data_IF_352792918776
#
_entry.id   IF_352792918776
#
_cell.length_a   1.000
_cell.length_b   1.000
_cell.length_c   1.000
_cell.angle_alpha   90.00
_cell.angle_beta   90.00
_cell.angle_gamma   90.00
#
_symmetry.space_group_name_H-M   'P 1'
#
loop_
_entity.id
_entity.type
_entity.pdbx_description
1 polymer ?
#
# COMPACT_ATOMS: atom_id res chain seq x y z
N UNK A 1 17.15 -2.80 11.91
CA UNK A 1 16.12 -3.74 11.63
C UNK A 1 15.41 -2.92 10.68
N UNK A 2 14.89 -3.02 9.07
CA UNK A 2 14.38 -2.46 8.64
C UNK A 2 13.32 -3.17 9.16
N UNK A 3 12.14 -2.86 9.29
CA UNK A 3 10.84 -2.92 9.49
C UNK A 3 9.57 -2.46 8.43
N UNK A 4 9.70 -3.20 7.98
CA UNK A 4 8.19 -2.75 6.81
C UNK A 4 7.02 -3.26 7.72
N UNK A 5 5.79 -2.50 7.90
CA UNK A 5 4.64 -2.51 8.53
C UNK A 5 3.92 -3.93 7.97
N UNK A 6 4.29 -4.51 6.79
CA UNK A 6 3.77 -5.37 5.75
C UNK A 6 4.50 -6.39 6.07
N UNK A 7 5.50 -6.48 6.64
CA UNK A 7 6.54 -7.84 6.50
C UNK A 7 5.84 -9.01 7.36
N UNK A 8 4.94 -9.00 7.82
CA UNK A 8 4.03 -9.84 8.24
C UNK A 8 2.48 -9.80 7.64
N UNK A 9 2.26 -8.65 6.91
CA UNK A 9 0.73 -8.93 6.18
C UNK A 9 1.08 -9.09 4.39
N UNK A 10 1.88 -10.32 4.46
CA UNK A 10 1.52 -11.18 3.74
C UNK A 10 0.25 -12.31 4.54
N UNK A 11 -0.57 -11.43 5.33
CA UNK A 11 -1.89 -11.87 5.14
C UNK A 11 -2.98 -12.42 4.12
N UNK A 12 -2.50 -12.25 2.86
CA UNK A 12 -2.63 -12.99 1.83
C UNK A 12 -1.88 -14.42 1.73
N UNK A 13 -1.88 -15.46 2.57
CA UNK A 13 -1.02 -16.66 2.35
C UNK A 13 0.05 -17.05 3.13
N UNK A 14 -0.56 -18.16 4.08
CA UNK A 14 -0.15 -19.36 4.50
C UNK A 14 0.09 -20.24 2.99
N UNK A 15 -0.38 -20.04 1.91
CA UNK A 15 -0.39 -20.95 0.86
C UNK A 15 0.66 -20.20 -0.08
N UNK A 16 1.57 -18.93 -0.17
CA UNK A 16 3.01 -18.74 -0.72
C UNK A 16 4.02 -19.73 0.06
N UNK A 17 4.20 -20.68 -0.69
CA UNK A 17 4.39 -22.04 -0.38
C UNK A 17 5.69 -21.89 0.98
N UNK A 18 5.20 -22.89 1.97
CA UNK A 18 6.38 -23.05 2.61
C UNK A 18 7.69 -23.09 1.59
N UNK A 19 9.02 -22.27 2.28
CA UNK A 19 10.37 -22.33 2.04
C UNK A 19 10.57 -23.80 1.58
N UNK A 20 11.21 -23.93 0.13
CA UNK A 20 11.58 -25.27 -0.25
C UNK A 20 12.79 -25.17 0.73
N UNK A 21 12.91 -26.69 1.15
CA UNK A 21 14.22 -26.70 2.00
C UNK A 21 15.29 -26.65 1.45
N UNK A 22 16.43 -25.61 1.56
CA UNK A 22 17.44 -25.65 1.38
C UNK A 22 18.47 -26.31 2.35
N UNK A 23 18.16 -27.38 2.22
CA UNK A 23 19.31 -28.60 2.78
C UNK A 23 20.81 -27.68 2.66
N UNK A 24 21.00 -27.40 3.76
CA UNK A 24 22.52 -27.55 4.53
C UNK A 24 23.17 -26.61 3.53
N UNK A 25 22.86 -25.22 3.81
CA UNK A 25 24.16 -24.01 4.70
C UNK A 25 23.56 -23.47 6.06
N UNK A 26 24.36 -23.61 7.33
CA UNK A 26 24.05 -22.48 8.31
C UNK A 26 24.33 -21.09 7.57
N UNK A 27 23.03 -20.55 8.01
CA UNK A 27 22.75 -18.93 7.91
C UNK A 27 22.57 -18.74 9.30
N UNK A 28 22.66 -18.04 10.03
CA UNK A 28 21.86 -16.96 11.17
C UNK A 28 21.45 -15.87 10.86
N UNK A 29 20.60 -15.35 10.92
CA UNK A 29 20.16 -14.54 10.25
C UNK A 29 18.51 -14.05 9.95
N UNK A 30 17.70 -14.66 10.81
CA UNK A 30 16.17 -14.27 10.61
C UNK A 30 15.44 -13.19 10.16
N UNK A 31 14.79 -12.75 9.70
CA UNK A 31 13.41 -12.10 9.09
C UNK A 31 13.81 -10.50 8.29
N UNK A 32 15.51 -10.38 8.69
CA UNK A 32 16.27 -9.21 7.83
C UNK A 32 15.99 -9.44 6.60
N UNK A 33 16.28 -10.77 5.85
CA UNK A 33 16.89 -10.60 4.68
C UNK A 33 15.54 -10.41 3.62
N UNK A 34 14.13 -10.70 4.25
CA UNK A 34 13.12 -10.69 3.18
C UNK A 34 12.45 -9.24 3.26
N UNK A 35 13.19 -8.22 4.16
CA UNK A 35 12.21 -7.04 4.50
C UNK A 35 13.72 -6.15 3.53
N UNK A 36 15.06 -6.20 3.21
CA UNK A 36 15.76 -6.20 2.60
C UNK A 36 15.16 -6.25 1.15
N UNK A 37 15.00 -7.75 0.99
CA UNK A 37 14.39 -7.37 -0.36
C UNK A 37 13.27 -6.83 -1.20
N UNK A 38 12.64 -6.70 -0.07
CA UNK A 38 11.54 -5.77 -0.43
C UNK A 38 11.44 -4.45 -0.37
N UNK A 39 12.49 -3.91 0.05
CA UNK A 39 13.10 -2.65 0.48
C UNK A 39 13.70 -2.20 -1.01
N UNK A 40 14.74 -3.40 -1.53
CA UNK A 40 15.35 -3.43 -2.78
C UNK A 40 14.34 -3.30 -4.06
N UNK A 41 12.70 -3.80 -3.83
CA UNK A 41 12.21 -4.33 -5.10
C UNK A 41 11.33 -2.66 -4.92
N UNK A 42 10.64 -2.22 -3.99
CA UNK A 42 10.24 -1.16 -4.34
C UNK A 42 11.31 -0.01 -4.68
N UNK A 43 12.37 -0.32 -4.17
CA UNK A 43 13.36 0.82 -4.67
C UNK A 43 13.67 0.51 -6.62
N UNK A 44 13.44 -0.67 -6.45
CA UNK A 44 13.87 -0.82 -8.15
C UNK A 44 12.60 -0.75 -9.07
N UNK A 45 11.33 -1.50 -8.70
CA UNK A 45 9.86 -0.86 -9.39
C UNK A 45 9.68 0.62 -9.64
N UNK A 46 9.88 1.23 -9.28
CA UNK A 46 10.33 2.91 -9.09
C UNK A 46 11.55 3.64 -9.86
N UNK A 47 12.31 2.81 -9.77
CA UNK A 47 13.63 3.17 -10.58
C UNK A 47 14.01 2.14 -12.18
N UNK A 48 12.97 1.63 -12.51
CA UNK A 48 13.76 0.68 -13.77
C UNK A 48 12.40 1.32 -14.45
N UNK A 49 12.63 1.34 -15.90
CA UNK A 49 11.38 1.51 -16.96
C UNK A 49 11.39 0.20 -17.50
N UNK A 50 9.43 -0.20 -17.03
CA UNK A 50 9.36 -1.39 -17.54
C UNK A 50 9.81 -2.03 -19.35
N UNK A 51 9.91 -2.96 -19.58
CA UNK A 51 10.26 -3.58 -21.00
C UNK A 51 8.73 -3.57 -21.53
N UNK A 52 8.03 -3.42 -20.85
CA UNK A 52 6.42 -3.89 -21.29
C UNK A 52 5.26 -2.42 -21.70
N UNK A 53 5.78 -2.62 -22.73
CA UNK A 53 5.16 -1.34 -23.74
C UNK A 53 4.01 -0.79 -23.50
N UNK A 54 2.92 -1.02 -22.24
CA UNK A 54 1.50 -0.55 -22.03
C UNK A 54 1.37 0.10 -20.94
N UNK A 55 2.35 -0.33 -20.34
CA UNK A 55 2.75 0.43 -18.57
C UNK A 55 3.35 1.26 -18.70
N UNK A 56 4.38 1.50 -19.56
CA UNK A 56 5.37 2.70 -19.97
C UNK A 56 4.98 3.70 -20.32
N UNK A 57 4.30 3.64 -20.96
CA UNK A 57 3.31 5.02 -21.65
C UNK A 57 2.42 5.43 -20.55
N UNK A 58 1.59 4.85 -19.76
CA UNK A 58 0.62 6.00 -18.67
C UNK A 58 1.82 6.30 -17.81
N UNK A 59 3.04 6.09 -17.26
CA UNK A 59 4.24 6.33 -16.25
C UNK A 59 5.11 6.84 -16.84
N UNK A 60 5.31 7.05 -18.08
CA UNK A 60 6.38 8.21 -18.39
C UNK A 60 6.06 9.43 -19.51
N UNK A 61 4.51 9.47 -19.83
CA UNK A 61 3.73 10.86 -20.28
C UNK A 61 3.65 11.68 -19.33
N UNK A 62 3.14 11.81 -17.80
CA UNK A 62 2.89 13.02 -17.01
C UNK A 62 3.58 12.35 -15.97
N UNK A 63 5.28 12.71 -16.21
CA UNK A 63 6.23 13.11 -14.56
C UNK A 63 5.70 14.11 -13.51
N UNK A 64 4.14 14.31 -13.46
CA UNK A 64 4.04 15.25 -12.23
C UNK A 64 4.20 14.71 -10.77
N UNK A 65 5.28 15.77 -10.35
CA UNK A 65 5.85 15.43 -8.89
C UNK A 65 5.05 14.10 -8.66
N UNK A 66 5.86 13.25 -7.83
CA UNK A 66 5.00 12.21 -6.46
C UNK A 66 3.63 12.64 -6.44
N UNK A 67 4.12 14.10 -5.85
CA UNK A 67 3.13 14.42 -4.60
C UNK A 67 1.70 14.51 -5.87
N UNK A 68 2.02 15.21 -7.11
CA UNK A 68 1.19 15.43 -8.06
C UNK A 68 -0.22 14.12 -8.11
N UNK A 69 0.85 12.97 -8.27
CA UNK A 69 0.30 11.79 -8.43
C UNK A 69 -0.94 11.48 -6.99
N UNK A 70 -0.26 11.51 -5.72
CA UNK A 70 -0.68 11.72 -4.93
C UNK A 70 -1.75 12.54 -4.38
N UNK A 71 -2.14 13.63 -5.15
CA UNK A 71 -3.02 14.83 -5.32
C UNK A 71 -4.30 14.29 -6.20
N UNK A 72 -4.13 13.81 -7.68
CA UNK A 72 -4.74 13.00 -8.60
C UNK A 72 -5.47 11.56 -8.27
N UNK A 73 -4.57 11.28 -7.69
CA UNK A 73 -5.12 9.92 -6.54
C UNK A 73 -6.60 10.25 -5.86
N UNK A 74 -5.84 11.31 -4.70
CA UNK A 74 -6.80 11.67 -3.34
C UNK A 74 -8.39 12.49 -4.23
N UNK A 75 -8.14 13.27 -5.35
CA UNK A 75 -9.35 13.21 -6.16
C UNK A 75 -9.92 12.69 -7.08
N UNK A 76 -9.56 11.22 -7.47
CA UNK A 76 -10.66 10.25 -8.35
C UNK A 76 -10.34 9.49 -7.55
N UNK A 77 -9.39 8.70 -6.69
CA UNK A 77 -9.87 7.38 -6.10
C UNK A 77 -9.38 7.59 -4.31
N UNK A 78 -10.29 7.75 -3.61
CA UNK A 78 -9.29 7.82 -2.63
C UNK A 78 -8.86 6.36 -1.89
N UNK A 79 -8.93 5.34 -1.99
CA UNK A 79 -8.52 4.26 -1.86
C UNK A 79 -6.95 3.81 -2.13
N UNK A 80 -6.81 4.30 -3.86
CA UNK A 80 -5.99 4.20 -4.46
C UNK A 80 -5.00 4.98 -3.95
N UNK A 81 -5.27 6.40 -2.96
CA UNK A 81 -4.37 7.35 -2.58
C UNK A 81 -4.01 6.78 -1.31
N UNK A 82 -5.08 6.22 -0.42
CA UNK A 82 -4.20 5.24 0.79
C UNK A 82 -3.12 4.39 0.34
N UNK A 83 -3.57 3.52 -0.68
CA UNK A 83 -2.70 2.45 -1.17
C UNK A 83 -1.36 2.96 -1.29
N UNK A 84 -1.28 4.20 -2.01
CA UNK A 84 -0.19 5.01 -2.68
C UNK A 84 0.95 5.57 -1.50
N UNK A 85 -0.55 6.43 -0.67
CA UNK A 85 0.78 6.32 0.73
C UNK A 85 0.99 5.40 1.59
N UNK A 86 0.58 4.37 1.65
CA UNK A 86 1.20 3.16 2.55
C UNK A 86 2.81 2.69 1.67
N UNK A 87 2.46 2.68 0.33
CA UNK A 87 3.78 2.41 -0.11
C UNK A 87 5.08 3.55 -0.29
N UNK A 88 4.65 5.05 0.16
CA UNK A 88 5.51 5.76 0.38
C UNK A 88 6.24 6.08 1.89
N UNK A 89 5.40 5.57 2.87
CA UNK A 89 5.70 5.19 4.02
C UNK A 89 6.61 4.26 3.88
N UNK A 90 6.37 2.74 3.23
CA UNK A 90 6.61 1.63 3.42
C UNK A 90 8.34 2.12 2.98
N UNK A 91 8.70 2.72 1.86
CA UNK A 91 9.47 3.02 1.49
C UNK A 91 10.53 4.47 2.36
N UNK A 92 9.84 5.18 2.84
CA UNK A 92 10.56 5.69 4.12
C UNK A 92 11.43 4.73 5.21
N UNK A 93 10.44 3.73 5.41
CA UNK A 93 10.85 3.08 6.43
C UNK A 93 12.12 2.07 5.94
N UNK A 94 12.26 1.90 4.70
CA UNK A 94 13.34 1.03 4.26
C UNK A 94 14.55 1.62 3.95
N UNK A 95 14.59 2.90 4.31
CA UNK A 95 15.49 4.11 4.69
C UNK A 95 15.93 3.91 6.04
N UNK A 96 15.18 3.30 7.00
CA UNK A 96 15.40 3.72 8.25
C UNK A 96 15.24 5.26 8.85
N UNK A 97 14.47 6.20 8.08
CA UNK A 97 14.40 7.60 8.54
C UNK A 97 15.67 8.20 7.97
N UNK A 98 16.61 7.76 7.39
CA UNK A 98 17.69 8.62 7.55
C UNK A 98 17.71 9.56 6.29
N UNK A 99 17.69 10.97 6.33
CA UNK A 99 16.92 11.73 5.54
C UNK A 99 18.18 12.01 4.43
N UNK A 100 19.61 11.32 4.73
CA UNK A 100 20.44 11.72 3.78
C UNK A 100 20.48 10.87 2.54
N UNK A 101 20.13 9.34 3.03
CA UNK A 101 19.92 8.21 2.34
C UNK A 101 18.43 8.67 1.24
N UNK A 102 17.81 9.10 2.05
CA UNK A 102 16.38 9.41 0.87
C UNK A 102 16.91 10.51 0.02
N UNK A 103 17.02 11.60 0.30
CA UNK A 103 17.87 12.56 -0.43
C UNK A 103 19.02 12.31 -1.56
N UNK A 104 19.68 10.96 -1.51
CA UNK A 104 20.46 10.59 -2.27
C UNK A 104 19.77 9.65 -3.28
N UNK A 105 18.88 8.71 -3.20
CA UNK A 105 18.05 8.03 -3.52
C UNK A 105 16.97 8.93 -5.10
N UNK A 106 16.32 9.87 -4.71
CA UNK A 106 16.27 11.07 -5.07
C UNK A 106 17.03 11.67 -6.22
N UNK A 107 18.34 12.05 -6.08
CA UNK A 107 18.70 12.81 -6.58
C UNK A 107 19.86 11.66 -7.67
N UNK A 108 20.49 10.44 -7.70
CA UNK A 108 21.04 9.48 -8.17
C UNK A 108 20.18 8.82 -9.18
N UNK A 109 18.76 8.23 -8.71
CA UNK A 109 18.28 7.40 -9.61
C UNK A 109 16.84 8.02 -10.49
N UNK A 110 16.21 9.36 -10.16
CA UNK A 110 15.26 9.47 -10.89
C UNK A 110 16.05 10.50 -12.13
N UNK A 111 15.68 10.20 -13.39
CA UNK A 111 15.84 11.26 -14.48
C UNK A 111 15.00 12.49 -14.95
N UNK A 112 15.14 13.09 -13.70
CA UNK A 112 13.76 14.10 -13.87
C UNK A 112 14.87 15.63 -13.44
N UNK A 113 14.44 16.66 -13.65
CA UNK A 113 15.48 18.01 -13.63
C UNK A 113 15.90 18.19 -12.31
N UNK A 114 16.89 18.72 -11.56
CA UNK A 114 17.53 19.18 -10.45
C UNK A 114 16.08 20.07 -9.61
N UNK A 115 15.46 20.65 -10.34
CA UNK A 115 14.35 21.59 -9.55
C UNK A 115 13.31 20.48 -8.72
N UNK A 116 12.88 19.21 -9.87
CA UNK A 116 12.19 18.78 -9.56
C UNK A 116 12.63 17.78 -8.42
N UNK A 117 13.86 16.82 -8.27
CA UNK A 117 14.06 16.04 -7.70
C UNK A 117 14.13 16.95 -6.24
N UNK A 118 14.71 18.37 -5.99
CA UNK A 118 14.79 18.78 -4.88
C UNK A 118 13.22 18.89 -4.47
N UNK A 119 12.13 19.34 -4.96
CA UNK A 119 10.44 19.15 -4.70
C UNK A 119 10.01 17.93 -4.15
N UNK A 120 11.23 16.53 -5.18
CA UNK A 120 10.54 15.31 -4.24
C UNK A 120 11.17 15.00 -2.67
N UNK A 121 12.53 15.45 -2.56
CA UNK A 121 13.39 15.40 -1.74
C UNK A 121 12.42 15.93 -0.41
N UNK A 122 12.26 17.18 -0.91
CA UNK A 122 11.39 18.30 0.06
C UNK A 122 10.12 17.19 0.20
N UNK A 123 9.55 16.96 -0.30
CA UNK A 123 7.85 15.83 -0.21
C UNK A 123 8.25 14.92 0.76
N UNK A 124 9.52 14.05 0.76
CA UNK A 124 9.80 12.84 1.30
C UNK A 124 10.51 13.14 2.49
N UNK A 125 11.08 14.31 2.86
CA UNK A 125 11.11 14.76 4.06
C UNK A 125 10.40 15.18 4.47
N UNK A 126 9.41 15.94 4.33
CA UNK A 126 8.07 16.46 4.70
C UNK A 126 7.03 15.19 5.87
N UNK A 127 7.18 13.83 4.77
CA UNK A 127 6.68 12.69 5.05
C UNK A 127 7.02 11.93 6.11
N UNK A 128 8.50 12.31 6.02
CA UNK A 128 9.39 10.96 7.46
C UNK A 128 9.43 12.03 8.57
N UNK A 129 8.72 13.87 8.75
CA UNK A 129 9.08 14.53 9.46
C UNK A 129 7.70 14.19 10.40
N UNK A 130 6.66 14.45 9.59
CA UNK A 130 5.25 13.67 9.77
C UNK A 130 5.44 12.15 10.67
N UNK A 131 6.05 11.20 10.08
CA UNK A 131 5.92 9.78 10.54
C UNK A 131 6.97 10.05 11.98
N UNK A 132 7.62 10.87 11.72
CA UNK A 132 8.72 10.69 13.53
C UNK A 132 7.27 11.51 14.34
N UNK A 133 7.27 12.87 14.11
CA UNK A 133 6.44 13.54 15.06
C UNK A 133 4.69 12.75 15.69
N UNK A 134 4.67 11.48 14.80
CA UNK A 134 3.29 10.79 15.30
C UNK A 134 3.79 9.56 15.97
N UNK A 135 5.30 9.28 15.72
CA UNK A 135 6.19 7.88 16.47
C UNK A 135 5.43 6.82 15.71
N UNK A 136 5.31 7.01 14.26
CA UNK A 136 4.55 5.78 13.37
C UNK A 136 5.99 5.12 12.46
N UNK A 137 7.12 5.55 12.75
CA UNK A 137 8.51 5.45 11.97
C UNK A 137 8.55 3.80 12.04
N UNK A 138 8.33 3.05 12.82
CA UNK A 138 8.85 1.43 12.93
C UNK A 138 7.18 0.85 12.76
N UNK A 139 6.17 1.35 12.84
CA UNK A 139 4.78 0.80 12.36
C UNK A 139 3.51 2.08 12.82
N UNK A 140 2.43 1.64 11.37
CA UNK A 140 1.22 2.12 11.96
C UNK A 140 1.30 3.48 10.23
N UNK A 141 -0.21 4.04 10.97
CA UNK A 141 -0.10 4.90 9.18
C UNK A 141 -0.53 6.02 9.83
N UNK A 142 -0.08 6.95 8.50
CA UNK A 142 -0.26 9.07 9.17
C UNK A 142 -1.45 8.96 9.89
N UNK A 143 -1.58 10.05 10.95
CA UNK A 143 -3.39 9.87 11.48
C UNK A 143 -3.84 10.47 10.12
N UNK A 144 -3.77 11.56 8.94
CA UNK A 144 -4.67 11.71 8.16
C UNK A 144 -5.03 10.99 7.46
N UNK A 145 -4.22 9.40 7.31
CA UNK A 145 -4.65 8.32 6.49
C UNK A 145 -5.72 7.51 7.28
N UNK A 146 -5.57 7.02 8.29
CA UNK A 146 -6.28 6.45 9.23
C UNK A 146 -7.75 7.00 9.61
N UNK A 147 -8.04 9.27 9.59
CA UNK A 147 -8.48 9.42 9.67
C UNK A 147 -10.12 9.19 7.97
N UNK A 148 -9.11 8.70 6.74
CA UNK A 148 -9.92 8.66 5.86
C UNK A 148 -10.21 7.04 5.90
N UNK A 149 -9.15 6.13 5.93
CA UNK A 149 -9.79 4.81 6.44
C UNK A 149 -11.33 4.51 7.48
N UNK A 150 -11.42 5.30 8.50
CA UNK A 150 -12.15 5.47 9.15
C UNK A 150 -13.67 6.22 8.57
N UNK A 151 -13.72 7.06 7.94
CA UNK A 151 -14.46 7.51 7.02
C UNK A 151 -15.20 7.15 5.99
N UNK A 152 -14.51 6.08 5.41
CA UNK A 152 -14.50 4.61 4.53
C UNK A 152 -15.26 3.85 5.00
N UNK A 153 -14.96 3.39 6.21
CA UNK A 153 -15.87 2.57 6.92
C UNK A 153 -17.28 2.87 7.51
N UNK A 154 -17.36 4.23 8.04
CA UNK A 154 -18.50 4.83 8.17
C UNK A 154 -19.29 5.10 7.12
N UNK A 155 -19.01 4.85 5.56
CA UNK A 155 -19.76 5.47 4.35
C UNK A 155 -20.01 3.35 4.34
N UNK A 156 -19.09 2.80 4.69
CA UNK A 156 -19.35 1.21 4.61
C UNK A 156 -20.79 0.23 5.45
N UNK A 157 -20.32 1.16 6.62
CA UNK A 157 -21.43 0.59 7.55
C UNK A 157 -23.35 0.93 7.19
N UNK A 158 -23.08 2.11 7.13
CA UNK A 158 -23.87 2.83 6.44
C UNK A 158 -24.66 2.09 5.29
N UNK A 159 -24.30 1.98 4.32
CA UNK A 159 -24.24 1.40 3.05
C UNK A 159 -24.62 -0.07 3.05
N UNK A 160 -24.35 -0.98 4.17
CA UNK A 160 -24.34 -2.25 4.66
C UNK A 160 -26.04 -2.21 5.10
N UNK A 161 -26.84 -1.17 5.11
CA UNK A 161 -27.99 -1.05 6.11
C UNK A 161 -28.95 -0.36 4.84
N UNK A 162 -28.32 0.57 4.16
CA UNK A 162 -29.44 1.32 3.29
C UNK A 162 -29.24 0.58 1.68
N UNK A 163 -28.13 -0.04 1.46
CA UNK A 163 -27.97 -0.47 -0.03
C UNK A 163 -28.07 -2.28 -0.09
N UNK A 164 -29.38 -2.74 -0.88
CA UNK A 164 -28.97 -4.06 -0.93
C UNK A 164 -27.64 -4.33 -1.81
N UNK A 165 -27.26 -4.23 -2.90
CA UNK A 165 -26.55 -4.44 -3.88
C UNK A 165 -25.56 -4.29 -3.35
N UNK A 166 -25.01 -3.04 -2.69
CA UNK A 166 -23.33 -3.05 -1.63
C UNK A 166 -23.58 -4.38 -0.46
N UNK A 167 -24.50 -4.71 0.12
CA UNK A 167 -24.91 -6.11 1.37
C UNK A 167 -24.60 -6.72 0.48
N UNK A 168 -25.03 -7.40 -0.95
CA UNK A 168 -24.74 -8.49 -1.98
C UNK A 168 -22.87 -8.90 -1.73
N UNK A 169 -22.37 -7.10 -2.36
CA UNK A 169 -20.88 -7.20 -3.01
C UNK A 169 -20.30 -7.95 -1.76
N UNK A 170 -20.42 -7.57 -0.35
CA UNK A 170 -19.93 -7.37 0.89
C UNK A 170 -19.80 -8.76 1.47
N UNK A 171 -21.43 -9.44 0.91
CA UNK A 171 -21.33 -10.77 1.28
C UNK A 171 -20.24 -11.62 0.35
N UNK A 172 -19.59 -10.90 -0.78
CA UNK A 172 -18.63 -11.86 -1.29
C UNK A 172 -17.36 -11.85 -0.91
N UNK A 173 -17.11 -10.26 -0.20
CA UNK A 173 -16.01 -10.13 0.43
C UNK A 173 -15.59 -10.45 1.79
N UNK A 174 -16.96 -10.95 2.67
CA UNK A 174 -17.10 -11.82 4.02
C UNK A 174 -15.86 -12.18 4.04
N UNK A 175 -16.20 -13.39 3.65
CA UNK A 175 -15.38 -14.82 4.07
C UNK A 175 -14.01 -14.43 3.86
N UNK A 176 -13.53 -13.80 2.70
CA UNK A 176 -11.61 -13.39 2.87
C UNK A 176 -11.22 -12.55 3.71
N UNK A 177 -12.26 -11.69 4.25
CA UNK A 177 -12.07 -10.48 5.30
C UNK A 177 -11.85 -11.81 6.86
N UNK A 178 -12.90 -12.36 6.96
CA UNK A 178 -13.15 -13.72 8.14
C UNK A 178 -11.43 -14.39 8.03
N UNK A 179 -11.29 -15.29 6.97
CA UNK A 179 -10.14 -15.86 6.37
C UNK A 179 -8.70 -14.86 7.29
N UNK A 180 -8.67 -13.66 6.70
CA UNK A 180 -7.65 -12.78 7.27
C UNK A 180 -7.24 -12.61 8.39
N UNK A 181 -8.61 -12.63 9.08
CA UNK A 181 -8.47 -12.14 10.39
C UNK A 181 -8.26 -13.42 11.34
N UNK A 182 -8.88 -14.72 10.46
CA UNK A 182 -8.36 -15.93 11.54
C UNK A 182 -6.79 -16.58 11.09
N UNK A 183 -5.95 -15.79 9.96
CA UNK A 183 -4.70 -15.80 9.69
C UNK A 183 -3.58 -15.27 10.65
N UNK A 184 -4.37 -13.67 11.37
CA UNK A 184 -3.62 -13.17 11.63
C UNK A 184 -3.38 -12.99 13.12
N UNK A 185 -3.76 -14.26 13.99
CA UNK A 185 -3.25 -15.03 14.55
C UNK A 185 -3.38 -14.46 16.19
N UNK A 186 -3.89 -13.37 16.13
CA UNK A 186 -4.92 -12.66 17.30
C UNK A 186 -3.72 -11.05 17.45
N UNK A 187 -2.82 -10.88 15.73
CA UNK A 187 -3.00 -9.14 15.74
C UNK A 187 -4.23 -8.69 14.85
N UNK A 188 -4.06 -7.37 15.58
CA UNK A 188 -5.49 -6.36 15.25
C UNK A 188 -4.81 -5.59 13.63
N UNK A 189 -5.99 -6.17 12.93
CA UNK A 189 -5.92 -6.02 11.77
C UNK A 189 -6.77 -4.32 11.02
N UNK A 190 -7.19 -3.98 12.50
CA UNK A 190 -8.23 -2.97 12.06
C UNK A 190 -9.43 -3.16 11.43
N UNK A 191 -10.31 -2.18 10.97
CA UNK A 191 -11.82 -2.79 10.83
C UNK A 191 -11.88 -3.52 9.24
N UNK A 192 -12.79 -3.66 9.11
CA UNK A 192 -12.78 -4.52 7.43
C UNK A 192 -12.19 -3.77 6.26
N UNK A 193 -12.47 -2.27 6.36
CA UNK A 193 -11.72 -1.41 5.00
C UNK A 193 -10.51 -1.97 5.44
N UNK A 194 -9.56 -1.32 6.33
CA UNK A 194 -8.04 -1.54 6.99
C UNK A 194 -7.81 -3.29 6.31
N UNK A 195 -8.76 -4.08 6.26
CA UNK A 195 -8.09 -5.38 6.19
C UNK A 195 -8.61 -5.31 4.79
N UNK A 196 -9.50 -5.11 3.78
CA UNK A 196 -9.69 -4.87 2.17
C UNK A 196 -8.26 -3.88 1.42
N UNK A 197 -7.98 -2.65 1.85
CA UNK A 197 -6.81 -1.99 1.47
C UNK A 197 -5.64 -2.76 1.97
N UNK A 198 -5.28 -3.87 2.93
CA UNK A 198 -4.36 -4.36 2.98
C UNK A 198 -4.12 -5.35 2.10
N UNK A 199 -5.19 -6.16 1.59
CA UNK A 199 -5.52 -7.12 0.91
C UNK A 199 -5.09 -6.78 -0.73
N UNK A 200 -5.33 -5.28 -0.69
CA UNK A 200 -5.16 -5.22 -2.65
C UNK A 200 -3.93 -4.12 -2.39
N UNK A 201 -3.21 -4.21 -1.02
CA UNK A 201 -1.65 -3.30 -1.61
C UNK A 201 -0.82 -5.03 -1.52
N UNK A 202 -1.25 -5.86 -0.32
CA UNK A 202 -0.20 -6.92 -0.18
C UNK A 202 -0.52 -7.81 -2.06
N UNK A 203 -1.39 -7.95 -2.04
CA UNK A 203 -1.46 -7.83 -3.63
C UNK A 203 -0.54 -7.78 -4.60
N UNK A 204 -0.82 -5.77 -4.61
CA UNK A 204 0.42 -5.38 -5.46
C UNK A 204 1.39 -5.77 -5.15
N UNK A 205 2.09 -6.05 -3.54
CA UNK A 205 3.50 -6.61 -3.35
C UNK A 205 3.63 -7.59 -3.80
N UNK A 206 2.93 -9.07 -3.76
CA UNK A 206 3.44 -9.93 -4.55
C UNK A 206 3.77 -9.57 -5.96
N UNK A 207 2.76 -9.07 -6.63
CA UNK A 207 3.31 -8.51 -7.86
C UNK A 207 4.69 -7.89 -8.24
N UNK A 208 4.86 -7.32 -7.37
CA UNK A 208 6.05 -6.64 -7.29
C UNK A 208 7.81 -7.33 -6.91
N UNK A 209 7.37 -8.40 -5.88
CA UNK A 209 8.19 -9.00 -5.67
C UNK A 209 8.25 -10.43 -6.62
N UNK A 210 7.53 -10.40 -8.18
CA UNK A 210 7.33 -11.52 -8.52
C UNK A 210 6.84 -12.76 -8.43
N UNK A 211 6.27 -12.86 -6.81
CA UNK A 211 5.59 -14.09 -6.02
C UNK A 211 4.63 -14.52 -6.97
N UNK A 212 4.49 -15.77 -6.97
CA UNK A 212 3.18 -16.73 -7.58
C UNK A 212 2.05 -16.19 -6.95
N UNK A 213 1.21 -15.59 -7.25
CA UNK A 213 -0.40 -15.74 -6.62
C UNK A 213 -1.24 -16.66 -6.66
N UNK A 214 -1.51 -17.11 -5.84
CA UNK A 214 -3.21 -18.57 -6.45
C UNK A 214 -4.12 -17.61 -6.86
N UNK A 215 -5.30 -18.39 -7.17
CA UNK A 215 -6.18 -18.25 -7.81
C UNK A 215 -7.32 -17.58 -6.16
N UNK A 216 -7.27 -17.99 -5.52
CA UNK A 216 -7.62 -17.60 -4.43
C UNK A 216 -7.75 -16.42 -4.06
N UNK A 217 -6.09 -15.77 -3.92
CA UNK A 217 -5.77 -14.45 -3.57
C UNK A 217 -6.33 -13.27 -4.42
N UNK A 218 -5.77 -13.68 -5.72
CA UNK A 218 -6.50 -12.93 -7.13
C UNK A 218 -7.98 -12.83 -6.55
N UNK A 219 -8.83 -13.84 -6.08
CA UNK A 219 -10.36 -13.58 -5.88
C UNK A 219 -10.54 -12.30 -4.26
N UNK A 220 -9.83 -12.95 -4.06
CA UNK A 220 -10.06 -11.89 -2.43
C UNK A 220 -9.44 -10.69 -3.05
N UNK A 221 -8.60 -10.26 -3.42
CA UNK A 221 -8.52 -9.12 -3.87
C UNK A 221 -9.35 -8.18 -4.86
N UNK A 222 -9.68 -9.57 -5.87
CA UNK A 222 -11.17 -8.66 -6.82
C UNK A 222 -12.16 -7.97 -5.83
N UNK A 223 -12.51 -8.97 -5.06
CA UNK A 223 -13.79 -8.86 -3.60
C UNK A 223 -13.40 -7.82 -3.19
N UNK A 224 -12.20 -7.41 -2.55
CA UNK A 224 -11.91 -6.44 -1.57
C UNK A 224 -11.75 -4.88 -2.71
N UNK A 225 -11.51 -5.38 -4.13
CA UNK A 225 -11.26 -3.88 -4.84
C UNK A 225 -12.66 -3.40 -5.25
N UNK A 226 -14.01 -4.37 -5.35
CA UNK A 226 -15.15 -4.05 -5.54
C UNK A 226 -15.73 -2.96 -4.43
N UNK A 227 -15.45 -3.89 -3.10
CA UNK A 227 -15.99 -2.87 -1.90
C UNK A 227 -15.50 -1.69 -1.96
N UNK A 228 -13.62 -1.32 -2.13
CA UNK A 228 -12.91 -0.01 -1.98
C UNK A 228 -13.21 0.77 -3.10
N UNK A 229 -13.54 0.13 -4.50
CA UNK A 229 -14.43 1.19 -5.51
C UNK A 229 -15.14 1.78 -5.19
N UNK A 230 -16.19 1.10 -4.89
CA UNK A 230 -17.95 1.74 -4.38
C UNK A 230 -17.91 2.72 -3.52
N UNK A 231 -17.04 2.31 -2.02
CA UNK A 231 -16.67 2.76 -1.48
C UNK A 231 -16.20 4.77 -1.64
N UNK A 232 -14.93 4.54 -2.37
CA UNK A 232 -14.22 5.48 -3.13
C UNK A 232 -15.63 6.38 -3.95
N UNK A 233 -16.23 6.05 -4.61
CA UNK A 233 -17.42 6.41 -5.68
C UNK A 233 -17.79 7.21 -4.31
N UNK A 234 -18.65 6.44 -3.19
CA UNK A 234 -19.73 7.57 -2.27
C UNK A 234 -18.56 8.41 -1.46
N UNK A 235 -17.78 8.37 -1.75
CA UNK A 235 -16.50 9.29 -0.68
C UNK A 235 -17.04 10.45 -1.36
N UNK A 236 -16.38 10.31 -2.95
CA UNK A 236 -16.10 11.28 -3.95
C UNK A 236 -17.39 12.15 -3.74
N UNK A 237 -18.98 11.95 -4.16
CA UNK A 237 -20.03 12.44 -3.70
C UNK A 237 -20.26 12.65 -2.79
N UNK A 238 -20.24 12.24 -1.29
CA UNK A 238 -20.14 12.79 -0.13
C UNK A 238 -18.96 14.08 -0.17
N UNK A 239 -17.93 14.30 -0.23
CA UNK A 239 -16.92 15.23 -0.42
C UNK A 239 -17.63 16.14 -1.30
N UNK A 240 -17.78 16.11 -2.51
CA UNK A 240 -18.59 17.12 -3.84
C UNK A 240 -19.87 17.48 -3.18
N UNK A 241 -20.61 16.74 -2.17
CA UNK A 241 -21.56 17.33 -1.26
C UNK A 241 -20.99 18.40 -0.63
N UNK A 242 -20.53 18.13 0.71
CA UNK A 242 -19.97 18.89 1.67
C UNK A 242 -18.97 20.19 1.47
N UNK A 243 -18.65 20.44 -0.06
CA UNK A 243 -17.96 21.51 -0.39
C UNK A 243 -18.97 22.87 -1.31
N UNK A 244 -20.27 22.40 -1.26
CA UNK A 244 -21.24 23.61 -1.88
C UNK A 244 -22.02 23.95 -0.74
#
# INVERSE_FOLDING_TARGET
MIKFQYSNLIIIGRHCGRMPNVEDRHCEGGTTEAISSLARLLRRSFLSPPNDAGFLIFAFSNINLMQSVAENKKSNNIAEYIIYMYQMEDLIRSYQGKREEIKTFVVEKYPVSPEDKAKISDWFLALLDKMVSQDILEKGHLAELNSLVSELAQIHWNLLKTDPTYFEAYGKAKPFILEAVMQADGEDLGNEIQICLNGVYGLLLCRLLGKKVSDEQLKSADAYGDILSTLSYHYKVKDSISKN
#
